data_IF_132542879672
#
_entry.id   IF_132542879672
#
_cell.length_a   1.000
_cell.length_b   1.000
_cell.length_c   1.000
_cell.angle_alpha   90.00
_cell.angle_beta   90.00
_cell.angle_gamma   90.00
#
_symmetry.space_group_name_H-M   'P 1'
#
loop_
_entity.id
_entity.type
_entity.pdbx_description
1 polymer ?
#
# COMPACT_ATOMS: atom_id res chain seq x y z
N UNK A 1 29.16 -17.81 -5.57
CA UNK A 1 27.45 -17.79 -4.98
C UNK A 1 27.61 -16.74 -4.32
N UNK A 2 26.84 -15.11 -4.90
CA UNK A 2 26.89 -14.20 -4.22
C UNK A 2 25.82 -14.20 -2.94
N UNK A 3 26.15 -14.36 -1.84
CA UNK A 3 25.43 -14.76 -0.55
C UNK A 3 24.52 -13.27 -0.50
N UNK A 4 23.43 -12.61 -1.40
CA UNK A 4 23.18 -12.05 -1.05
C UNK A 4 22.47 -11.67 0.15
N UNK A 5 23.11 -10.60 0.86
CA UNK A 5 22.60 -10.30 2.36
C UNK A 5 21.15 -9.75 2.35
N UNK A 6 20.44 -10.72 2.58
CA UNK A 6 18.73 -10.47 2.79
C UNK A 6 18.51 -10.28 4.25
N UNK A 7 17.81 -9.47 4.73
CA UNK A 7 17.23 -9.56 5.86
C UNK A 7 16.00 -10.33 5.93
N UNK A 8 15.52 -11.16 7.34
CA UNK A 8 14.34 -11.91 7.27
C UNK A 8 13.08 -10.73 6.86
N UNK A 9 12.52 -11.68 6.85
CA UNK A 9 10.89 -10.92 6.08
C UNK A 9 10.57 -9.92 7.56
N UNK A 10 10.56 -10.30 8.77
CA UNK A 10 9.61 -9.86 9.92
C UNK A 10 10.51 -8.45 10.52
N UNK A 11 11.97 -8.58 9.87
CA UNK A 11 13.02 -7.72 10.19
C UNK A 11 12.21 -6.06 9.65
N UNK A 12 12.42 -6.70 8.49
CA UNK A 12 11.80 -5.73 7.27
C UNK A 12 10.53 -4.69 7.81
N UNK A 13 9.45 -6.19 7.94
CA UNK A 13 7.66 -5.82 8.41
C UNK A 13 8.43 -4.95 9.70
N UNK A 14 8.92 -4.57 10.56
CA UNK A 14 8.66 -4.56 12.15
C UNK A 14 9.48 -2.85 11.68
N UNK A 15 10.76 -2.79 10.70
CA UNK A 15 10.78 -1.11 10.03
C UNK A 15 9.60 -0.65 9.59
N UNK A 16 9.12 -1.31 8.78
CA UNK A 16 8.01 -0.83 7.75
C UNK A 16 6.83 0.08 8.61
N UNK A 17 6.46 -1.09 9.62
CA UNK A 17 5.39 -0.77 11.38
C UNK A 17 5.31 0.71 11.85
N UNK A 18 6.71 1.26 11.32
CA UNK A 18 7.34 2.19 11.70
C UNK A 18 6.80 3.18 11.30
N UNK A 19 6.57 3.26 10.05
CA UNK A 19 6.35 4.64 9.00
C UNK A 19 4.93 4.52 8.30
N UNK A 20 4.34 3.54 9.50
CA UNK A 20 2.66 3.28 9.05
C UNK A 20 1.86 4.54 8.87
N UNK A 21 2.34 5.68 9.94
CA UNK A 21 1.46 7.37 9.35
C UNK A 21 2.72 8.18 8.31
N UNK A 22 3.77 7.25 7.74
CA UNK A 22 4.48 8.91 6.81
C UNK A 22 4.77 7.83 5.14
N UNK A 23 3.36 8.14 4.74
CA UNK A 23 2.94 7.31 3.69
C UNK A 23 3.95 8.04 2.41
N UNK A 24 4.81 9.17 2.39
CA UNK A 24 5.76 9.86 1.65
C UNK A 24 7.10 8.34 1.59
N UNK A 25 7.51 7.92 2.74
CA UNK A 25 8.68 7.15 2.98
C UNK A 25 8.21 5.89 2.41
N UNK A 26 6.91 5.45 3.05
CA UNK A 26 6.54 4.44 2.72
C UNK A 26 6.22 4.27 1.42
N UNK A 27 6.31 5.16 -0.05
CA UNK A 27 6.04 4.94 -1.11
C UNK A 27 7.60 4.72 -2.20
N UNK A 28 8.76 5.43 -1.37
CA UNK A 28 10.35 5.65 -1.80
C UNK A 28 10.16 3.81 -1.04
N UNK A 29 9.92 3.32 0.10
CA UNK A 29 10.01 1.76 -0.02
C UNK A 29 9.60 0.83 -0.01
N UNK A 30 8.39 1.07 -1.21
CA UNK A 30 7.66 -0.09 -2.08
C UNK A 30 8.64 -0.04 -3.24
N UNK A 31 9.99 0.72 -3.92
CA UNK A 31 10.82 0.87 -4.52
C UNK A 31 12.09 0.14 -4.36
N UNK A 32 12.47 0.20 -3.11
CA UNK A 32 13.58 -0.75 -2.32
C UNK A 32 13.96 -2.02 -2.63
N UNK A 33 12.92 -2.88 -2.53
CA UNK A 33 12.96 -4.12 -3.27
C UNK A 33 11.49 -4.89 -3.09
N UNK A 34 11.52 -5.84 -3.71
CA UNK A 34 10.16 -6.94 -4.01
C UNK A 34 9.75 -7.01 -2.84
N UNK A 35 10.77 -7.72 -1.86
CA UNK A 35 10.28 -8.34 -0.69
C UNK A 35 9.10 -7.00 0.13
N UNK A 36 9.37 -5.91 0.28
CA UNK A 36 9.25 -4.70 1.22
C UNK A 36 7.94 -4.71 0.76
N UNK A 37 7.67 -4.57 -0.53
CA UNK A 37 5.83 -4.38 -1.44
C UNK A 37 4.82 -4.85 -0.44
N UNK A 38 4.92 -5.86 -0.14
CA UNK A 38 3.77 -6.56 0.58
C UNK A 38 3.21 -5.47 1.70
N UNK A 39 4.36 -5.36 2.82
CA UNK A 39 4.27 -4.47 3.81
C UNK A 39 4.07 -3.11 3.70
N UNK A 40 4.52 -2.52 2.77
CA UNK A 40 4.45 -1.06 2.58
C UNK A 40 2.86 -1.18 1.73
N UNK A 41 2.50 -2.01 0.89
CA UNK A 41 0.90 -1.93 0.35
C UNK A 41 -0.18 -1.83 1.40
N UNK A 42 0.10 -3.14 2.27
CA UNK A 42 -0.38 -3.06 3.51
C UNK A 42 -0.67 -1.49 4.03
N UNK A 43 0.56 -1.08 4.50
CA UNK A 43 -0.15 0.58 5.50
C UNK A 43 -0.37 1.51 4.24
N UNK A 44 0.16 1.42 3.07
CA UNK A 44 -0.71 2.51 1.82
C UNK A 44 -1.78 2.30 1.38
N UNK A 45 -2.43 0.80 1.38
CA UNK A 45 -3.51 0.85 1.25
C UNK A 45 -5.18 0.31 2.17
N UNK A 46 -4.39 0.40 3.09
CA UNK A 46 -4.93 0.22 4.16
C UNK A 46 -6.38 1.00 4.70
N UNK A 47 -6.24 2.26 4.37
CA UNK A 47 -7.16 2.92 4.21
C UNK A 47 -7.05 3.60 2.73
N UNK A 48 -8.72 3.76 2.29
CA UNK A 48 -8.86 4.45 1.46
C UNK A 48 -10.20 5.72 1.12
N UNK A 49 -9.62 6.71 1.03
CA UNK A 49 -11.21 7.75 0.89
C UNK A 49 -11.02 8.00 -0.19
N UNK A 50 -12.86 7.67 -0.65
CA UNK A 50 -12.88 8.50 -1.88
C UNK A 50 -13.63 9.36 -1.49
N UNK A 51 -14.15 10.56 -2.64
CA UNK A 51 -14.92 12.02 -2.56
C UNK A 51 -16.44 11.70 -3.32
N UNK A 52 -16.91 13.11 -3.18
CA UNK A 52 -17.94 13.24 -4.34
C UNK A 52 -17.71 12.72 -5.78
N UNK A 53 -18.48 13.23 -6.64
CA UNK A 53 -19.03 12.39 -7.72
C UNK A 53 -18.16 13.58 -8.62
N UNK A 54 -17.59 14.83 -8.55
CA UNK A 54 -17.05 15.47 -9.55
C UNK A 54 -15.54 15.11 -9.86
N UNK A 55 -15.08 14.91 -8.08
CA UNK A 55 -13.68 14.17 -8.01
C UNK A 55 -12.58 13.27 -8.71
N UNK A 56 -11.69 13.13 -9.47
CA UNK A 56 -11.40 11.96 -10.38
C UNK A 56 -11.04 10.87 -9.29
N UNK A 57 -11.34 11.11 -7.79
CA UNK A 57 -11.26 9.74 -6.80
C UNK A 57 -12.61 10.11 -6.07
N UNK A 58 -13.41 9.59 -6.95
CA UNK A 58 -15.03 9.43 -7.10
C UNK A 58 -15.12 8.04 -6.62
N UNK A 59 -16.25 7.40 -5.70
CA UNK A 59 -16.41 6.00 -5.80
C UNK A 59 -16.83 5.72 -7.20
N UNK A 60 -17.41 6.00 -8.05
CA UNK A 60 -17.33 5.42 -9.21
C UNK A 60 -16.19 5.27 -10.15
N UNK A 61 -15.35 5.77 -9.88
CA UNK A 61 -13.39 5.97 -10.71
C UNK A 61 -13.02 4.62 -9.64
N UNK A 62 -13.33 4.68 -8.40
CA UNK A 62 -12.62 3.62 -7.68
C UNK A 62 -12.97 2.13 -7.56
N UNK A 63 -14.76 2.23 -7.65
CA UNK A 63 -15.16 0.64 -7.88
C UNK A 63 -14.94 0.44 -9.38
N UNK A 64 -14.62 0.90 -10.50
CA UNK A 64 -14.16 0.83 -11.85
C UNK A 64 -12.91 0.37 -11.69
N UNK A 65 -11.78 1.04 -11.30
CA UNK A 65 -10.46 0.64 -10.88
C UNK A 65 -9.90 -1.09 -9.99
N UNK A 66 -11.09 -0.96 -9.08
CA UNK A 66 -10.61 -2.58 -8.03
C UNK A 66 -10.62 -3.61 -8.97
N UNK A 67 -11.61 -4.14 -9.61
CA UNK A 67 -11.41 -4.97 -10.81
C UNK A 67 -9.98 -5.37 -11.41
N UNK A 68 -9.18 -4.04 -12.20
CA UNK A 68 -8.15 -4.48 -12.16
C UNK A 68 -6.68 -4.39 -11.47
N UNK A 69 -7.29 -4.32 -10.53
CA UNK A 69 -6.39 -4.36 -9.32
C UNK A 69 -6.14 -5.24 -8.14
N UNK A 70 -6.34 -6.39 -8.01
CA UNK A 70 -6.83 -7.25 -7.22
C UNK A 70 -5.76 -7.62 -5.68
N UNK A 71 -4.55 -7.34 -6.51
CA UNK A 71 -4.05 -7.48 -5.67
C UNK A 71 -3.60 -6.46 -4.54
N UNK A 72 -4.23 -4.87 -4.51
CA UNK A 72 -4.43 -4.11 -3.75
C UNK A 72 -5.56 -3.91 -2.72
N UNK A 73 -6.94 -4.64 -3.57
CA UNK A 73 -7.73 -4.43 -3.25
C UNK A 73 -7.91 -5.37 -1.67
N UNK A 74 -7.31 -6.53 -1.77
CA UNK A 74 -7.07 -7.03 -0.84
C UNK A 74 -6.04 -6.13 0.82
N UNK A 75 -5.78 -5.40 0.49
CA UNK A 75 -5.08 -4.63 1.11
C UNK A 75 -6.32 -3.85 2.47
N UNK A 76 -7.45 -3.02 1.05
CA UNK A 76 -8.06 -2.18 2.11
C UNK A 76 -8.99 -2.74 3.28
N UNK A 77 -8.96 -1.95 4.23
CA UNK A 77 -9.18 -2.39 5.50
C UNK A 77 -10.26 -1.35 5.87
N UNK A 78 -10.69 -0.20 5.50
CA UNK A 78 -11.16 0.95 5.45
C UNK A 78 -11.36 1.68 4.42
N UNK A 79 -12.81 2.11 3.83
CA UNK A 79 -13.11 2.43 2.85
C UNK A 79 -13.90 3.88 3.45
N UNK A 80 -13.46 5.19 3.38
CA UNK A 80 -14.37 6.61 3.86
C UNK A 80 -14.75 7.10 2.97
N UNK A 81 -16.05 7.70 2.86
CA UNK A 81 -16.87 8.35 1.63
C UNK A 81 -16.81 9.65 2.44
N UNK A 82 -16.60 11.09 1.41
CA UNK A 82 -16.49 12.15 2.27
C UNK A 82 -16.93 13.39 0.77
#
# INVERSE_FOLDING_TARGET
MPHTLRLPAEVTDTILDYLHDDRATLRTCCLVARTWLPSCRYHLFSEVVVRSAEHPLSLANFLEFLPTSQDIASYIRTLKVV
#
